data_IF_222468946317
#
_entry.id   IF_222468946317
#
_cell.length_a   1.000
_cell.length_b   1.000
_cell.length_c   1.000
_cell.angle_alpha   90.00
_cell.angle_beta   90.00
_cell.angle_gamma   90.00
#
_symmetry.space_group_name_H-M   'P 1'
#
loop_
_entity.id
_entity.type
_entity.pdbx_description
1 polymer ?
#
# COMPACT_ATOMS: atom_id res chain seq x y z
N UNK A 1 24.69 -38.86 -69.61
CA UNK A 1 26.49 -38.78 -69.66
C UNK A 1 27.06 -38.02 -68.50
N UNK A 2 28.24 -38.48 -67.44
CA UNK A 2 28.96 -38.08 -66.82
C UNK A 2 29.59 -36.28 -66.65
N UNK A 3 29.11 -36.08 -65.83
CA UNK A 3 29.64 -36.00 -64.14
C UNK A 3 30.86 -34.73 -63.99
N UNK A 4 30.55 -34.35 -62.31
CA UNK A 4 31.71 -33.79 -62.27
C UNK A 4 31.42 -31.88 -61.48
N UNK A 5 31.13 -31.89 -60.10
CA UNK A 5 32.27 -30.94 -59.39
C UNK A 5 31.68 -29.61 -59.20
N UNK A 6 31.34 -28.89 -58.45
CA UNK A 6 31.33 -27.87 -57.64
C UNK A 6 31.38 -27.53 -56.19
N UNK A 7 32.27 -27.60 -55.38
CA UNK A 7 32.87 -27.33 -54.24
C UNK A 7 33.09 -26.29 -53.87
N UNK A 8 32.86 -25.04 -52.38
CA UNK A 8 33.18 -24.09 -51.91
C UNK A 8 33.41 -22.34 -52.67
N UNK A 9 32.73 -21.97 -52.37
CA UNK A 9 32.90 -20.06 -51.78
C UNK A 9 32.18 -19.37 -50.90
N UNK A 10 31.59 -19.97 -49.88
CA UNK A 10 30.96 -18.90 -48.96
C UNK A 10 31.69 -18.87 -47.81
N UNK A 11 32.86 -18.04 -47.65
CA UNK A 11 33.23 -17.78 -45.98
C UNK A 11 32.80 -16.95 -45.41
N UNK A 12 32.74 -16.91 -44.27
CA UNK A 12 32.31 -15.86 -43.54
C UNK A 12 31.45 -16.27 -42.13
N UNK A 13 32.02 -16.74 -41.14
CA UNK A 13 31.75 -17.12 -39.84
C UNK A 13 30.70 -16.73 -39.24
N UNK A 14 30.02 -17.07 -38.08
CA UNK A 14 29.67 -16.73 -37.22
C UNK A 14 30.20 -17.73 -35.79
N UNK A 15 30.74 -17.74 -34.94
CA UNK A 15 31.27 -18.28 -34.05
C UNK A 15 32.07 -17.50 -33.17
N UNK A 16 31.06 -17.31 -32.15
CA UNK A 16 30.82 -16.93 -30.51
C UNK A 16 30.69 -17.70 -29.38
N UNK A 17 31.54 -18.60 -28.86
CA UNK A 17 31.15 -19.88 -28.34
C UNK A 17 31.18 -19.39 -26.86
N UNK A 18 29.84 -20.03 -26.37
CA UNK A 18 29.89 -19.92 -25.05
C UNK A 18 29.93 -21.44 -24.28
N UNK A 19 30.50 -21.27 -23.27
CA UNK A 19 31.42 -22.51 -22.90
C UNK A 19 30.14 -23.43 -21.87
N UNK A 20 29.79 -24.41 -23.13
CA UNK A 20 28.90 -25.39 -22.55
C UNK A 20 29.67 -26.50 -21.73
N UNK A 21 29.97 -26.34 -20.44
CA UNK A 21 30.30 -27.75 -20.02
C UNK A 21 28.78 -27.83 -18.96
N UNK A 22 29.04 -28.95 -18.26
CA UNK A 22 27.84 -29.34 -17.57
C UNK A 22 28.26 -28.52 -16.18
N UNK A 23 27.31 -27.87 -16.11
CA UNK A 23 27.25 -27.15 -15.12
C UNK A 23 26.00 -28.10 -13.49
N UNK A 24 27.13 -27.83 -12.47
CA UNK A 24 26.84 -28.74 -11.39
C UNK A 24 25.23 -27.86 -10.54
N UNK A 25 24.04 -28.69 -10.60
CA UNK A 25 22.75 -28.07 -10.81
C UNK A 25 22.21 -28.91 -9.48
N UNK A 26 23.53 -30.13 -9.00
CA UNK A 26 22.43 -31.12 -7.76
C UNK A 26 22.40 -30.72 -6.43
N UNK A 27 23.83 -29.87 -6.20
CA UNK A 27 23.96 -29.64 -5.03
C UNK A 27 22.96 -29.51 -3.74
N UNK A 28 22.06 -28.35 -4.13
CA UNK A 28 21.20 -27.92 -3.73
C UNK A 28 20.08 -28.95 -3.39
N UNK A 29 19.99 -30.18 -4.54
CA UNK A 29 18.83 -30.86 -4.27
C UNK A 29 19.01 -31.94 -3.73
N UNK A 30 20.61 -32.44 -3.74
CA UNK A 30 21.17 -33.09 -2.70
C UNK A 30 21.00 -32.77 -1.23
N UNK A 31 21.62 -31.50 -0.90
CA UNK A 31 21.35 -30.86 0.30
C UNK A 31 19.95 -30.94 1.00
N UNK A 32 18.77 -30.66 0.19
CA UNK A 32 17.59 -31.07 1.25
C UNK A 32 17.37 -32.52 1.13
N UNK A 33 17.75 -33.36 0.18
CA UNK A 33 17.48 -34.87 0.27
C UNK A 33 16.38 -34.85 -0.51
N UNK A 34 15.97 -34.09 -1.89
CA UNK A 34 14.80 -34.10 -2.87
C UNK A 34 15.21 -34.01 -4.15
N UNK A 35 14.60 -35.09 -4.86
CA UNK A 35 14.78 -35.11 -6.33
C UNK A 35 14.33 -33.66 -7.21
N UNK A 36 15.07 -33.34 -8.36
CA UNK A 36 15.11 -32.27 -9.16
C UNK A 36 13.83 -32.26 -9.51
N UNK A 37 12.94 -33.02 -9.46
CA UNK A 37 11.25 -32.71 -10.04
C UNK A 37 10.53 -32.65 -9.10
N UNK A 38 11.06 -32.57 -7.75
CA UNK A 38 10.28 -32.38 -6.46
C UNK A 38 9.37 -31.00 -6.92
N UNK A 39 8.14 -31.48 -6.12
CA UNK A 39 7.23 -29.52 -6.27
C UNK A 39 7.98 -29.21 -5.08
N UNK A 40 7.15 -27.59 -4.92
CA UNK A 40 7.18 -27.00 -3.76
C UNK A 40 7.18 -27.22 -2.77
N UNK A 41 5.62 -27.75 -2.56
CA UNK A 41 5.26 -28.55 -1.19
C UNK A 41 6.61 -29.32 -0.98
N UNK A 42 6.68 -30.47 -1.52
CA UNK A 42 7.63 -31.71 -1.29
C UNK A 42 9.58 -30.99 -0.60
N UNK A 43 9.51 -29.75 -1.46
CA UNK A 43 11.00 -29.18 -0.87
C UNK A 43 10.95 -28.34 0.74
N UNK A 44 9.67 -27.78 0.92
CA UNK A 44 8.99 -26.75 1.95
C UNK A 44 8.88 -28.17 3.05
N UNK A 45 8.88 -29.71 2.64
CA UNK A 45 8.49 -30.54 3.66
C UNK A 45 9.44 -31.17 4.12
N UNK A 46 10.60 -31.42 3.01
CA UNK A 46 11.70 -31.92 3.28
C UNK A 46 12.82 -30.84 4.08
N UNK A 47 12.70 -29.10 3.87
CA UNK A 47 13.39 -28.53 4.60
C UNK A 47 12.75 -28.43 6.03
N UNK A 48 11.77 -28.37 6.32
CA UNK A 48 10.67 -28.37 7.92
C UNK A 48 11.49 -29.91 8.28
N UNK A 49 11.62 -30.76 7.93
CA UNK A 49 12.05 -31.76 8.58
C UNK A 49 13.88 -32.11 9.16
N UNK A 50 14.66 -31.32 8.21
CA UNK A 50 15.82 -31.10 8.51
C UNK A 50 16.10 -30.28 9.26
N UNK A 51 15.41 -28.83 9.42
CA UNK A 51 15.16 -27.56 9.90
C UNK A 51 15.18 -27.82 11.58
N UNK A 52 14.23 -28.83 11.98
CA UNK A 52 13.69 -29.48 13.10
C UNK A 52 14.75 -30.31 13.78
N UNK A 53 15.60 -31.23 12.90
CA UNK A 53 16.35 -32.19 13.36
C UNK A 53 17.54 -31.47 13.78
N UNK A 54 18.00 -30.85 12.81
CA UNK A 54 19.74 -29.65 12.67
C UNK A 54 19.40 -28.35 13.48
N UNK A 55 18.42 -28.08 14.30
CA UNK A 55 18.27 -26.71 14.72
C UNK A 55 19.62 -26.27 15.92
N UNK A 56 20.27 -25.24 16.20
CA UNK A 56 21.28 -25.16 16.85
C UNK A 56 21.18 -25.38 18.11
N UNK A 57 19.84 -25.08 18.37
CA UNK A 57 19.41 -25.15 19.61
C UNK A 57 19.46 -25.99 20.42
N UNK A 58 19.14 -27.21 19.60
CA UNK A 58 19.10 -28.81 19.91
C UNK A 58 20.01 -29.67 19.53
N UNK A 59 21.09 -28.47 19.51
CA UNK A 59 22.26 -29.20 19.12
C UNK A 59 22.69 -29.93 17.85
N UNK A 60 22.49 -29.50 17.06
CA UNK A 60 22.49 -29.71 15.31
C UNK A 60 24.30 -28.71 15.07
N UNK A 61 24.61 -28.74 13.93
CA UNK A 61 25.78 -28.28 13.37
C UNK A 61 25.02 -27.29 12.57
N UNK A 62 25.32 -25.37 13.50
CA UNK A 62 25.64 -24.89 12.59
C UNK A 62 25.36 -24.70 11.14
N UNK A 63 27.11 -24.99 10.74
CA UNK A 63 26.72 -24.65 9.48
C UNK A 63 25.92 -25.54 8.28
N UNK A 64 26.08 -27.32 8.53
CA UNK A 64 24.61 -27.65 7.55
C UNK A 64 23.15 -27.24 8.28
N UNK A 65 22.92 -26.19 9.53
CA UNK A 65 22.11 -25.53 9.50
C UNK A 65 21.66 -24.38 8.20
N UNK A 66 22.74 -23.81 8.45
CA UNK A 66 22.81 -22.78 6.93
C UNK A 66 22.98 -23.32 5.34
N UNK A 67 22.97 -23.99 5.32
CA UNK A 67 23.76 -25.17 4.02
C UNK A 67 21.99 -25.45 3.49
N UNK A 68 21.32 -26.22 4.45
CA UNK A 68 19.83 -26.39 4.04
C UNK A 68 19.09 -24.94 3.99
N UNK A 69 19.06 -23.92 4.82
CA UNK A 69 18.50 -22.49 4.66
C UNK A 69 19.08 -22.06 3.26
N UNK A 70 20.19 -22.36 3.00
CA UNK A 70 20.43 -21.40 1.94
C UNK A 70 19.92 -22.51 0.22
N UNK A 71 19.77 -23.67 0.20
CA UNK A 71 19.38 -24.33 -0.45
C UNK A 71 18.00 -24.53 -0.53
N UNK A 72 17.14 -24.20 0.31
CA UNK A 72 15.90 -24.06 0.49
C UNK A 72 14.81 -22.78 -0.07
N UNK A 73 15.47 -21.63 0.25
CA UNK A 73 15.83 -20.34 -0.52
C UNK A 73 15.82 -20.40 -1.93
N UNK A 74 16.39 -20.72 -2.55
CA UNK A 74 17.38 -21.27 -3.72
C UNK A 74 15.73 -22.04 -4.62
N UNK A 75 14.85 -22.79 -3.78
CA UNK A 75 14.41 -23.62 -4.30
C UNK A 75 13.15 -23.53 -4.26
N UNK A 76 12.61 -22.62 -3.15
CA UNK A 76 10.97 -22.25 -2.85
C UNK A 76 10.29 -21.33 -3.72
N UNK A 77 11.34 -20.74 -4.31
CA UNK A 77 11.40 -19.28 -5.39
C UNK A 77 11.31 -19.72 -6.98
N UNK A 78 10.35 -19.66 -7.36
CA UNK A 78 10.18 -20.51 -8.80
C UNK A 78 10.82 -19.84 -9.55
N UNK A 79 11.54 -18.61 -10.33
CA UNK A 79 12.19 -17.58 -9.84
C UNK A 79 13.63 -18.03 -10.11
N UNK A 80 14.50 -18.23 -8.89
CA UNK A 80 15.44 -18.54 -8.60
C UNK A 80 15.87 -20.05 -8.58
N UNK A 81 14.73 -20.89 -8.54
CA UNK A 81 15.05 -22.17 -8.96
C UNK A 81 15.66 -22.53 -10.58
N UNK A 82 14.38 -21.42 -11.24
CA UNK A 82 14.91 -22.00 -12.80
C UNK A 82 16.54 -20.96 -13.07
N UNK A 83 16.57 -20.07 -12.83
CA UNK A 83 17.95 -19.17 -12.96
C UNK A 83 18.86 -20.74 -12.11
N UNK A 84 18.86 -21.32 -10.96
CA UNK A 84 20.16 -22.12 -10.56
C UNK A 84 19.71 -23.82 -11.71
N UNK A 85 18.42 -24.15 -11.81
CA UNK A 85 18.43 -25.02 -12.80
C UNK A 85 19.03 -24.81 -14.26
N UNK A 86 19.20 -23.82 -14.60
CA UNK A 86 20.04 -23.36 -16.14
C UNK A 86 21.32 -22.69 -15.70
N UNK A 87 21.77 -22.69 -14.47
CA UNK A 87 23.40 -21.98 -14.60
C UNK A 87 24.11 -22.43 -13.08
N UNK A 88 23.54 -23.34 -12.44
CA UNK A 88 24.00 -23.70 -11.36
C UNK A 88 24.07 -22.36 -10.13
N UNK A 89 24.95 -22.60 -8.82
CA UNK A 89 25.05 -21.81 -7.86
C UNK A 89 26.11 -20.66 -8.69
N UNK A 90 26.82 -20.42 -9.63
CA UNK A 90 27.54 -19.40 -10.51
C UNK A 90 26.43 -18.28 -11.05
N UNK A 91 24.85 -18.50 -11.68
CA UNK A 91 24.01 -17.72 -11.80
C UNK A 91 22.95 -17.06 -10.43
N UNK A 92 23.28 -17.70 -9.99
CA UNK A 92 22.54 -16.92 -8.70
C UNK A 92 23.22 -15.62 -8.06
N UNK A 93 24.88 -15.57 -7.95
CA UNK A 93 25.41 -14.56 -7.72
C UNK A 93 25.11 -13.02 -8.59
N UNK A 94 24.85 -13.83 -9.97
CA UNK A 94 24.93 -12.65 -10.90
C UNK A 94 23.33 -11.64 -11.01
N UNK A 95 22.36 -12.26 -10.37
CA UNK A 95 21.06 -12.04 -10.45
C UNK A 95 20.44 -11.25 -9.16
N UNK A 96 21.02 -10.64 -8.28
CA UNK A 96 20.39 -10.51 -7.08
C UNK A 96 20.23 -8.66 -6.59
N UNK A 97 19.03 -8.90 -7.44
CA UNK A 97 18.21 -7.44 -7.58
C UNK A 97 16.98 -7.17 -6.99
N UNK A 98 16.42 -7.45 -5.60
CA UNK A 98 15.21 -8.16 -5.47
C UNK A 98 15.49 -7.91 -3.98
N UNK A 99 14.39 -6.76 -3.50
CA UNK A 99 14.46 -5.94 -1.90
C UNK A 99 13.56 -7.26 -1.07
N UNK A 100 14.29 -8.51 -0.75
CA UNK A 100 13.49 -9.07 0.51
C UNK A 100 14.45 -8.98 2.05
N UNK A 101 13.65 -9.15 3.19
CA UNK A 101 14.25 -8.32 4.39
C UNK A 101 15.42 -10.16 5.39
N UNK A 102 15.47 -10.72 4.11
CA UNK A 102 16.03 -12.23 4.70
C UNK A 102 17.54 -11.22 3.06
N UNK A 103 17.97 -10.86 2.30
CA UNK A 103 18.80 -10.83 1.52
C UNK A 103 20.06 -9.99 2.24
N UNK A 104 19.82 -9.39 3.36
CA UNK A 104 20.94 -8.78 4.28
C UNK A 104 21.84 -10.00 4.86
N UNK A 105 21.68 -10.96 5.06
CA UNK A 105 22.14 -12.39 6.38
C UNK A 105 23.36 -12.76 4.68
N UNK A 106 22.50 -13.32 4.04
CA UNK A 106 23.61 -13.56 2.65
C UNK A 106 24.60 -12.34 2.56
N UNK A 107 24.26 -11.41 2.52
CA UNK A 107 25.54 -9.85 1.73
C UNK A 107 26.29 -9.85 2.80
N UNK A 108 26.17 -10.30 4.41
CA UNK A 108 27.31 -9.69 5.62
C UNK A 108 27.83 -10.85 5.16
N UNK A 109 27.38 -11.85 5.42
CA UNK A 109 28.57 -13.41 5.81
C UNK A 109 29.42 -13.22 4.60
N UNK A 110 29.01 -13.36 3.16
CA UNK A 110 30.22 -13.53 2.32
C UNK A 110 30.40 -11.88 1.64
N UNK A 111 31.61 -12.00 2.02
CA UNK A 111 32.79 -10.94 1.56
C UNK A 111 32.73 -9.49 0.75
N UNK A 112 32.30 -8.69 1.51
CA UNK A 112 32.39 -6.89 1.27
C UNK A 112 32.72 -7.06 0.04
N UNK A 113 31.96 -6.58 -1.35
CA UNK A 113 31.46 -6.44 -2.58
C UNK A 113 30.87 -4.81 -2.50
N UNK A 114 31.58 -3.88 -2.60
CA UNK A 114 31.09 -2.75 -3.16
C UNK A 114 30.43 -2.93 -4.65
N UNK A 115 28.73 -2.78 -3.73
CA UNK A 115 28.00 -2.94 -4.75
C UNK A 115 27.78 -2.04 -6.14
N UNK A 116 28.56 -2.12 -6.97
CA UNK A 116 27.80 -1.27 -8.27
C UNK A 116 26.47 -0.22 -8.13
N UNK A 117 26.38 0.29 -6.91
CA UNK A 117 25.40 1.22 -7.10
C UNK A 117 25.12 1.53 -8.00
N UNK A 118 24.21 1.51 -9.35
CA UNK A 118 24.13 2.58 -10.52
C UNK A 118 23.40 3.98 -9.84
N UNK A 119 23.51 5.26 -10.93
CA UNK A 119 23.69 6.24 -10.88
C UNK A 119 22.16 6.41 -9.76
N UNK A 120 22.46 7.05 -8.58
CA UNK A 120 22.02 7.21 -7.30
C UNK A 120 20.70 8.46 -8.07
N UNK A 121 19.59 8.05 -7.79
CA UNK A 121 18.30 7.84 -7.92
C UNK A 121 17.64 8.90 -7.53
N UNK A 122 16.95 10.22 -7.97
CA UNK A 122 16.06 11.02 -6.57
C UNK A 122 14.73 10.68 -6.27
N UNK A 123 14.46 11.45 -5.05
CA UNK A 123 13.29 10.61 -4.45
C UNK A 123 11.72 10.83 -5.42
N UNK A 124 11.23 10.12 -5.42
CA UNK A 124 9.84 10.33 -5.67
C UNK A 124 8.75 10.89 -5.29
N UNK A 125 8.13 11.71 -5.81
CA UNK A 125 7.03 13.06 -5.60
C UNK A 125 5.83 12.13 -5.71
N UNK A 126 5.77 11.91 -4.23
CA UNK A 126 3.83 11.79 -4.24
C UNK A 126 2.75 13.06 -4.14
N UNK A 127 2.03 12.96 -5.12
CA UNK A 127 0.78 13.70 -5.00
C UNK A 127 -1.00 13.33 -4.54
N UNK A 128 -1.17 13.59 -4.04
CA UNK A 128 -2.54 13.08 -3.58
C UNK A 128 -3.48 13.73 -4.46
N UNK A 129 -4.29 13.19 -5.31
CA UNK A 129 -5.24 13.50 -6.63
C UNK A 129 -6.58 13.44 -5.99
N UNK A 130 -7.47 14.42 -5.75
CA UNK A 130 -8.85 14.31 -5.21
C UNK A 130 -9.60 14.27 -5.84
N UNK A 131 -10.57 13.22 -6.36
CA UNK A 131 -11.24 12.60 -7.23
C UNK A 131 -12.50 12.34 -6.90
N UNK A 132 -13.69 12.83 -7.51
CA UNK A 132 -15.17 12.74 -7.05
C UNK A 132 -15.99 11.68 -7.53
N UNK A 133 -16.88 11.01 -7.15
CA UNK A 133 -17.71 9.62 -7.78
C UNK A 133 -17.90 9.73 -8.72
N UNK A 134 -18.51 10.82 -9.08
CA UNK A 134 -18.55 11.14 -10.75
C UNK A 134 -17.94 10.62 -11.81
N UNK A 135 -16.02 11.90 -11.38
CA UNK A 135 -15.25 11.80 -12.66
C UNK A 135 -14.48 10.00 -12.12
N UNK A 136 -14.59 9.38 -11.43
CA UNK A 136 -14.23 7.83 -11.39
C UNK A 136 -15.54 6.99 -12.21
N UNK A 137 -16.66 7.57 -12.47
CA UNK A 137 -17.54 6.77 -13.18
C UNK A 137 -17.79 6.88 -14.60
N UNK A 138 -17.37 8.44 -15.00
CA UNK A 138 -17.74 8.86 -16.45
C UNK A 138 -16.25 8.90 -16.53
N UNK A 139 -14.88 8.90 -16.00
CA UNK A 139 -13.79 9.48 -16.37
C UNK A 139 -13.78 11.55 -16.36
N UNK A 140 -12.47 11.04 -16.54
CA UNK A 140 -11.95 12.54 -16.87
C UNK A 140 -10.37 12.67 -17.18
N UNK A 141 -10.18 14.09 -17.56
CA UNK A 141 -8.84 14.59 -17.86
C UNK A 141 -8.09 15.74 -16.93
N UNK A 142 -7.50 15.37 -16.06
CA UNK A 142 -7.03 16.85 -14.91
C UNK A 142 -6.06 17.19 -15.64
N UNK A 143 -5.35 18.56 -16.08
CA UNK A 143 -4.43 18.88 -15.96
C UNK A 143 -4.00 20.09 -14.65
N UNK A 144 -2.55 19.30 -14.49
CA UNK A 144 -2.41 19.71 -13.14
C UNK A 144 -0.75 20.37 -13.35
N UNK A 145 -0.54 21.17 -13.32
CA UNK A 145 0.89 22.27 -12.91
C UNK A 145 2.12 21.95 -11.48
N UNK A 146 2.96 21.27 -12.08
CA UNK A 146 3.89 20.45 -10.77
C UNK A 146 4.90 21.63 -11.17
N UNK A 147 5.35 21.85 -9.83
CA UNK A 147 6.80 22.92 -9.99
C UNK A 147 7.70 21.86 -9.93
N UNK A 148 9.20 22.18 -10.52
CA UNK A 148 9.92 20.65 -10.37
C UNK A 148 10.97 21.61 -10.54
N UNK A 149 12.60 21.06 -9.85
CA UNK A 149 14.29 21.15 -10.09
C UNK A 149 14.73 20.85 -11.00
N UNK A 150 14.74 21.54 -12.26
CA UNK A 150 15.71 20.97 -13.66
C UNK A 150 17.16 21.97 -13.69
N UNK A 151 17.87 20.98 -14.18
CA UNK A 151 19.45 21.17 -14.09
C UNK A 151 19.16 22.56 -15.32
N UNK A 152 19.88 23.24 -14.55
CA UNK A 152 19.99 24.57 -14.64
C UNK A 152 20.54 24.32 -16.79
N UNK A 153 19.73 24.63 -17.74
CA UNK A 153 20.38 24.71 -19.25
C UNK A 153 21.52 26.00 -18.91
N UNK A 154 21.59 27.27 -18.37
CA UNK A 154 22.92 28.18 -18.25
C UNK A 154 24.58 27.57 -18.22
N UNK A 155 24.25 26.47 -17.15
CA UNK A 155 25.28 26.03 -17.10
C UNK A 155 25.19 24.40 -17.13
N UNK A 156 24.44 23.51 -17.37
CA UNK A 156 24.18 22.03 -17.32
C UNK A 156 24.58 21.23 -15.83
N UNK A 157 23.78 21.97 -15.01
CA UNK A 157 23.93 21.40 -13.70
C UNK A 157 25.54 21.85 -12.82
N UNK A 158 26.46 22.69 -13.80
CA UNK A 158 28.05 22.60 -12.95
C UNK A 158 27.91 23.83 -12.16
N UNK A 159 26.69 24.86 -12.12
CA UNK A 159 26.72 25.85 -11.13
C UNK A 159 27.49 26.97 -11.17
N UNK A 160 28.62 26.70 -12.57
CA UNK A 160 29.80 28.03 -12.93
C UNK A 160 29.71 27.42 -14.41
N UNK A 161 31.23 28.48 -14.73
CA UNK A 161 31.51 28.13 -16.08
C UNK A 161 32.33 27.13 -15.86
N UNK A 162 32.49 26.19 -17.08
CA UNK A 162 33.56 25.00 -16.86
C UNK A 162 35.18 25.23 -16.48
N UNK A 163 35.09 24.63 -15.31
CA UNK A 163 36.44 24.21 -14.65
C UNK A 163 36.29 25.32 -13.19
N UNK A 164 35.05 26.46 -12.94
CA UNK A 164 34.74 27.25 -11.94
C UNK A 164 34.94 26.43 -10.33
N UNK A 165 34.95 25.21 -10.21
CA UNK A 165 34.79 24.08 -9.31
C UNK A 165 36.35 23.94 -8.60
N UNK A 166 36.25 23.94 -7.59
CA UNK A 166 37.66 24.33 -6.41
C UNK A 166 37.48 23.30 -5.64
N UNK A 167 38.38 22.66 -4.77
CA UNK A 167 37.91 22.22 -4.00
C UNK A 167 37.71 22.68 -2.29
N UNK A 168 36.30 22.20 -1.76
CA UNK A 168 36.16 23.39 -0.72
C UNK A 168 37.08 22.76 0.23
N UNK A 169 38.12 24.01 0.84
CA UNK A 169 39.00 24.29 1.93
C UNK A 169 38.35 23.60 3.06
N UNK A 170 37.03 23.98 3.18
CA UNK A 170 36.54 23.86 5.02
C UNK A 170 36.22 22.73 5.13
N UNK A 171 35.58 22.00 4.72
CA UNK A 171 35.42 20.22 4.63
C UNK A 171 36.95 19.71 3.97
N UNK A 172 37.50 19.78 2.99
CA UNK A 172 38.76 19.48 2.00
C UNK A 172 38.46 17.85 1.16
N UNK A 173 37.16 18.67 0.65
CA UNK A 173 36.24 17.93 -0.64
C UNK A 173 35.51 16.96 0.13
N UNK A 174 35.17 16.58 1.69
CA UNK A 174 34.41 15.68 2.75
C UNK A 174 33.27 15.65 2.38
N UNK A 175 32.78 17.13 1.98
CA UNK A 175 31.51 17.67 2.22
C UNK A 175 30.63 17.43 3.22
N UNK A 176 31.19 16.86 4.48
CA UNK A 176 30.50 16.92 5.82
C UNK A 176 32.18 17.56 6.98
N UNK A 177 31.48 18.12 7.95
CA UNK A 177 32.15 18.63 8.84
C UNK A 177 32.13 17.25 10.40
N UNK A 178 33.32 17.05 11.21
CA UNK A 178 32.96 16.93 12.82
C UNK A 178 32.80 17.72 13.53
N UNK A 179 31.30 17.99 14.05
CA UNK A 179 31.53 19.07 15.31
C UNK A 179 31.75 18.03 16.54
N UNK A 180 32.53 18.29 17.13
CA UNK A 180 32.44 17.93 18.89
C UNK A 180 31.32 19.07 19.57
N UNK A 181 30.22 18.10 20.25
CA UNK A 181 29.23 18.99 21.32
C UNK A 181 29.37 18.25 22.52
N UNK A 182 29.98 19.08 23.29
CA UNK A 182 29.93 18.65 24.43
C UNK A 182 28.36 18.51 25.16
N UNK A 183 27.55 17.40 25.61
CA UNK A 183 26.64 17.52 26.36
C UNK A 183 26.70 16.86 27.50
N UNK A 184 27.70 17.05 28.52
CA UNK A 184 27.95 16.60 29.64
C UNK A 184 29.50 16.89 30.25
N UNK A 185 29.72 17.19 31.10
CA UNK A 185 31.07 17.46 31.64
C UNK A 185 32.00 15.73 31.92
N UNK A 186 32.93 16.10 31.05
CA UNK A 186 33.57 14.70 30.39
C UNK A 186 33.10 13.94 29.56
N UNK A 187 32.03 14.41 28.92
CA UNK A 187 30.89 13.62 27.78
C UNK A 187 31.34 14.58 26.25
N UNK A 188 32.10 14.40 25.00
CA UNK A 188 31.89 14.62 24.13
C UNK A 188 31.20 13.91 23.01
N UNK A 189 30.19 14.31 22.57
CA UNK A 189 29.62 13.74 21.10
C UNK A 189 30.24 14.05 19.90
N UNK A 190 30.84 13.32 19.10
CA UNK A 190 30.99 14.01 17.72
C UNK A 190 29.76 13.84 17.09
N UNK A 191 29.58 14.93 16.80
CA UNK A 191 28.41 15.40 15.82
C UNK A 191 28.80 15.02 14.16
N UNK A 192 28.25 14.37 12.98
CA UNK A 192 28.71 14.95 11.58
C UNK A 192 27.38 15.52 11.36
N UNK A 193 28.14 17.01 10.67
CA UNK A 193 27.23 17.73 10.39
C UNK A 193 27.67 18.00 8.74
N UNK A 194 26.55 18.27 8.01
CA UNK A 194 26.95 18.53 6.22
C UNK A 194 27.59 20.01 6.39
N UNK A 195 28.52 20.04 5.32
CA UNK A 195 29.45 21.21 5.60
C UNK A 195 28.60 22.76 5.04
N UNK A 196 28.67 23.55 5.59
CA UNK A 196 27.94 24.77 5.01
C UNK A 196 28.52 25.48 4.43
N UNK A 197 29.74 25.22 3.80
CA UNK A 197 30.63 26.28 2.88
C UNK A 197 30.12 25.74 1.21
N UNK A 198 30.25 24.06 1.31
CA UNK A 198 29.92 23.08 0.06
C UNK A 198 28.53 22.53 -0.15
N UNK A 199 27.83 22.85 1.20
CA UNK A 199 26.00 22.09 1.73
C UNK A 199 26.73 20.59 0.60
N UNK A 200 27.49 19.88 1.51
CA UNK A 200 27.53 18.42 1.03
C UNK A 200 28.29 18.48 -0.13
N UNK A 201 28.59 19.28 -1.02
CA UNK A 201 29.33 18.76 -2.61
C UNK A 201 30.61 18.37 -2.68
N UNK A 202 31.29 19.25 -1.36
CA UNK A 202 32.84 18.54 -1.66
C UNK A 202 33.52 20.37 -2.47
N UNK A 203 32.63 20.36 -3.36
CA UNK A 203 33.35 21.68 -4.46
C UNK A 203 32.87 23.03 -4.11
N UNK A 204 33.18 24.28 -4.17
CA UNK A 204 32.80 25.20 -4.00
C UNK A 204 33.48 26.20 -5.23
N UNK A 205 32.13 27.56 -5.20
CA UNK A 205 32.57 27.81 -6.88
C UNK A 205 32.98 29.38 -6.42
N UNK A 206 33.69 30.66 -6.70
CA UNK A 206 33.99 31.76 -6.26
C UNK A 206 32.69 32.65 -6.49
N UNK A 207 32.17 33.48 -5.72
CA UNK A 207 31.22 34.57 -5.91
C UNK A 207 31.04 35.05 -7.39
N UNK A 208 32.69 35.04 -8.22
CA UNK A 208 32.16 35.82 -9.23
C UNK A 208 31.58 34.90 -10.32
N UNK A 209 32.46 33.75 -10.29
CA UNK A 209 31.90 32.63 -11.78
C UNK A 209 30.49 31.92 -11.08
N UNK A 210 29.85 31.97 -9.69
CA UNK A 210 28.48 31.69 -10.25
C UNK A 210 27.31 31.46 -11.05
N UNK A 211 27.06 30.81 -11.83
CA UNK A 211 26.34 30.83 -12.98
C UNK A 211 25.04 32.10 -12.22
N UNK A 212 25.07 32.99 -13.24
CA UNK A 212 23.70 33.88 -13.45
C UNK A 212 22.20 33.41 -13.27
N UNK A 213 21.88 32.34 -13.81
CA UNK A 213 20.91 31.94 -13.37
C UNK A 213 20.48 31.35 -12.27
N UNK A 214 21.10 30.06 -12.50
CA UNK A 214 20.77 29.40 -10.88
C UNK A 214 21.83 29.63 -9.53
N UNK A 215 22.60 31.28 -9.91
CA UNK A 215 23.15 31.76 -8.68
C UNK A 215 24.01 30.77 -8.08
N UNK A 216 24.69 29.46 -8.72
CA UNK A 216 25.66 28.55 -7.80
C UNK A 216 24.29 27.12 -7.23
N UNK A 217 23.25 27.43 -7.81
CA UNK A 217 22.55 26.19 -7.13
C UNK A 217 22.16 25.04 -8.04
N UNK A 218 22.99 25.35 -9.36
CA UNK A 218 23.17 23.97 -10.09
C UNK A 218 21.39 23.83 -10.95
N UNK A 219 20.18 23.86 -10.22
CA UNK A 219 19.33 24.21 -10.55
C UNK A 219 18.50 24.86 -11.01
N UNK A 220 17.27 25.07 -11.55
CA UNK A 220 16.45 26.09 -11.99
C UNK A 220 14.88 25.17 -11.60
N UNK A 221 13.88 26.17 -11.35
CA UNK A 221 12.37 25.92 -11.01
C UNK A 221 11.43 25.63 -12.59
N UNK A 222 11.24 24.55 -12.78
CA UNK A 222 10.62 24.58 -13.92
C UNK A 222 9.10 24.24 -13.67
N UNK A 223 8.10 25.32 -14.50
CA UNK A 223 7.09 24.93 -13.92
C UNK A 223 6.07 23.90 -15.26
N UNK A 224 5.71 22.93 -14.97
CA UNK A 224 5.26 21.76 -16.40
C UNK A 224 3.67 21.33 -15.73
N UNK A 225 2.85 21.38 -16.91
CA UNK A 225 1.45 20.94 -16.75
C UNK A 225 2.03 19.59 -17.29
N UNK A 226 1.30 18.93 -16.35
CA UNK A 226 1.05 17.13 -16.66
C UNK A 226 -0.58 16.98 -16.84
N UNK A 227 -0.81 16.17 -17.62
CA UNK A 227 -2.20 16.02 -17.75
C UNK A 227 -2.25 14.15 -17.77
N UNK A 228 -2.96 14.07 -16.45
CA UNK A 228 -3.66 13.03 -15.60
C UNK A 228 -4.95 12.39 -16.00
N UNK A 229 -4.66 11.47 -16.71
CA UNK A 229 -6.08 10.50 -17.40
C UNK A 229 -6.42 9.90 -15.95
N UNK A 230 -7.68 10.28 -15.31
CA UNK A 230 -8.73 9.38 -14.55
C UNK A 230 -9.29 8.41 -15.76
N UNK A 231 -9.34 7.07 -15.61
CA UNK A 231 -9.85 6.10 -16.24
C UNK A 231 -10.78 5.45 -15.24
N UNK A 232 -12.31 5.29 -16.25
CA UNK A 232 -13.73 4.71 -16.10
C UNK A 232 -13.25 3.77 -14.78
N UNK A 233 -13.72 3.61 -13.44
CA UNK A 233 -13.53 2.42 -12.70
C UNK A 233 -12.44 2.43 -11.84
N UNK A 234 -11.53 3.23 -11.91
CA UNK A 234 -10.14 3.34 -10.83
C UNK A 234 -10.65 3.57 -9.91
N UNK A 235 -10.04 2.90 -8.65
CA UNK A 235 -10.04 2.69 -7.60
C UNK A 235 -9.64 3.59 -6.76
N UNK A 236 -9.88 4.23 -5.29
CA UNK A 236 -8.87 4.97 -3.70
C UNK A 236 -7.86 3.98 -3.62
N UNK A 237 -6.87 4.90 -3.71
CA UNK A 237 -5.55 4.51 -3.78
C UNK A 237 -4.28 4.01 -4.95
N UNK A 238 -5.21 4.42 -6.52
CA UNK A 238 -4.10 3.66 -7.17
C UNK A 238 -3.40 4.63 -7.45
N UNK A 239 -2.19 4.24 -8.47
CA UNK A 239 -0.96 5.20 -8.54
C UNK A 239 -1.20 5.44 -10.25
N UNK A 240 -1.20 6.53 -10.33
CA UNK A 240 -0.72 7.02 -12.11
C UNK A 240 0.62 7.63 -11.57
N UNK A 241 1.71 7.15 -12.82
CA UNK A 241 3.00 7.02 -12.58
C UNK A 241 3.50 7.76 -13.49
N UNK A 242 4.38 8.75 -13.45
CA UNK A 242 5.02 9.92 -14.47
C UNK A 242 6.46 9.63 -14.52
N UNK A 243 7.10 9.00 -15.26
CA UNK A 243 8.01 8.55 -15.10
C UNK A 243 9.31 9.40 -15.60
N UNK A 244 10.54 9.73 -14.63
CA UNK A 244 11.83 10.85 -14.87
C UNK A 244 11.15 12.35 -14.33
N UNK A 245 9.96 12.30 -14.13
CA UNK A 245 9.25 13.65 -14.07
C UNK A 245 9.39 14.61 -12.74
N UNK A 246 9.90 13.88 -12.06
CA UNK A 246 10.26 14.27 -10.55
C UNK A 246 11.48 15.54 -10.34
N UNK A 247 12.11 15.57 -9.57
CA UNK A 247 13.00 16.74 -8.90
C UNK A 247 14.50 16.06 -9.60
N UNK A 248 15.05 16.90 -10.20
CA UNK A 248 16.76 16.64 -10.71
C UNK A 248 17.40 17.58 -9.87
N UNK A 249 18.71 16.20 -10.22
CA UNK A 249 19.97 17.31 -9.30
C UNK A 249 20.87 16.57 -9.99
N UNK A 250 21.97 17.27 -9.95
CA UNK A 250 23.49 17.16 -10.50
C UNK A 250 24.62 15.73 -10.10
N UNK A 251 24.08 14.66 -10.95
CA UNK A 251 24.94 13.16 -10.86
C UNK A 251 24.00 12.24 -10.40
N UNK A 252 22.50 13.06 -9.90
CA UNK A 252 21.50 11.95 -10.09
C UNK A 252 20.09 11.78 -10.71
N UNK A 253 19.80 10.58 -11.27
CA UNK A 253 18.69 10.48 -12.25
C UNK A 253 17.27 11.15 -11.30
N UNK A 254 16.55 11.55 -12.26
CA UNK A 254 15.38 12.36 -11.67
C UNK A 254 14.38 10.93 -10.79
N UNK A 255 13.76 11.55 -10.11
CA UNK A 255 12.20 10.24 -9.63
C UNK A 255 11.54 10.21 -10.38
N UNK A 256 10.21 9.89 -10.27
CA UNK A 256 9.13 9.89 -10.51
C UNK A 256 7.89 10.71 -9.90
N UNK A 257 6.86 11.15 -10.25
CA UNK A 257 6.20 11.76 -10.19
C UNK A 257 4.70 10.80 -9.97
N UNK A 258 4.21 10.22 -8.50
CA UNK A 258 3.58 8.97 -8.71
C UNK A 258 1.87 10.41 -8.05
N UNK A 259 0.92 10.27 -8.45
CA UNK A 259 -0.30 10.54 -8.47
C UNK A 259 -1.01 9.56 -8.09
N UNK A 260 -1.45 9.49 -6.38
CA UNK A 260 -2.31 8.47 -5.61
C UNK A 260 -3.84 9.15 -6.22
N UNK A 261 -4.75 8.73 -6.42
CA UNK A 261 -6.49 8.90 -6.53
C UNK A 261 -6.70 8.57 -4.99
N UNK A 262 -7.09 9.86 -4.74
CA UNK A 262 -8.04 10.06 -3.24
C UNK A 262 -9.41 9.93 -3.83
N UNK A 263 -10.33 8.86 -3.40
CA UNK A 263 -11.77 9.27 -3.35
C UNK A 263 -12.30 10.47 -2.65
N UNK A 264 -13.41 11.11 -3.50
CA UNK A 264 -14.02 12.24 -2.42
C UNK A 264 -15.49 11.76 -1.79
N UNK A 265 -15.65 11.46 -0.61
CA UNK A 265 -17.12 11.25 0.15
C UNK A 265 -18.10 12.01 -0.68
N UNK A 266 -19.24 11.30 -1.20
CA UNK A 266 -20.25 11.81 -1.64
C UNK A 266 -21.36 12.20 -0.97
N UNK A 267 -22.40 12.86 -1.07
CA UNK A 267 -23.02 12.74 -0.14
C UNK A 267 -24.87 11.68 -0.28
N UNK A 268 -24.42 11.63 -1.46
CA UNK A 268 -25.71 10.67 -1.22
C UNK A 268 -25.41 8.97 -1.33
N UNK A 269 -23.87 8.72 -2.11
CA UNK A 269 -23.48 7.35 -2.36
C UNK A 269 -21.73 7.09 -1.96
N UNK A 270 -21.89 6.08 -1.53
CA UNK A 270 -21.19 5.31 -0.66
C UNK A 270 -20.41 4.23 -1.64
N UNK A 271 -19.09 4.08 -2.14
CA UNK A 271 -19.00 2.96 -2.67
C UNK A 271 -18.10 1.96 -1.92
N UNK A 272 -18.66 0.89 -2.45
CA UNK A 272 -17.94 -0.56 -1.78
C UNK A 272 -17.75 -1.28 -2.99
N UNK A 273 -16.07 -1.74 -3.30
CA UNK A 273 -15.58 -1.73 -4.28
C UNK A 273 -16.01 -1.44 -5.64
N UNK A 274 -17.07 -2.83 -6.00
CA UNK A 274 -17.78 -2.20 -7.44
C UNK A 274 -19.09 -2.10 -7.71
N UNK A 275 -19.86 -1.71 -5.97
CA UNK A 275 -21.17 -1.60 -5.99
C UNK A 275 -21.49 0.06 -5.55
N UNK A 276 -22.10 0.54 -5.64
CA UNK A 276 -22.41 1.61 -4.86
C UNK A 276 -23.54 1.61 -3.89
N UNK A 277 -23.52 1.99 -2.89
CA UNK A 277 -24.41 1.94 -1.80
C UNK A 277 -25.22 3.33 -1.36
N UNK A 278 -26.47 3.51 -1.32
CA UNK A 278 -26.77 4.82 -0.93
C UNK A 278 -28.18 4.35 0.24
N UNK A 279 -28.41 5.45 0.85
CA UNK A 279 -29.88 5.37 2.38
C UNK A 279 -30.61 5.86 1.60
N UNK A 280 -31.56 5.34 1.66
CA UNK A 280 -33.15 5.92 1.23
C UNK A 280 -34.16 5.94 2.51
N UNK A 281 -34.71 7.07 3.08
CA UNK A 281 -35.74 6.52 3.90
C UNK A 281 -36.91 6.99 3.14
N UNK A 282 -38.32 5.83 3.74
CA UNK A 282 -39.59 5.55 3.08
C UNK A 282 -40.19 5.52 4.37
N UNK A 283 -41.80 5.91 3.95
CA UNK A 283 -42.21 6.35 5.15
C UNK A 283 -42.93 4.39 5.49
N UNK A 284 -43.45 4.25 6.76
CA UNK A 284 -44.28 3.16 6.83
C UNK A 284 -44.94 2.78 5.55
N UNK A 285 -45.98 3.26 5.20
CA UNK A 285 -47.03 3.38 4.06
C UNK A 285 -46.27 2.65 2.42
N UNK A 286 -45.16 3.73 2.17
CA UNK A 286 -44.33 3.18 1.51
C UNK A 286 -43.83 2.10 1.34
N UNK A 287 -43.24 1.49 3.01
CA UNK A 287 -43.01 0.80 2.95
C UNK A 287 -43.57 -1.24 3.02
N UNK A 288 -45.02 -0.45 3.10
CA UNK A 288 -46.11 -1.96 2.77
C UNK A 288 -46.78 -1.83 1.84
N UNK A 289 -46.84 -0.69 1.39
CA UNK A 289 -47.86 -0.55 0.09
C UNK A 289 -47.23 -0.55 -1.45
N UNK A 290 -45.65 -0.40 -1.28
CA UNK A 290 -44.78 0.42 -2.64
C UNK A 290 -44.86 1.90 -2.37
N UNK A 291 -43.25 2.06 -3.38
CA UNK A 291 -42.80 3.33 -3.45
C UNK A 291 -42.33 3.53 -4.68
N UNK A 292 -41.86 4.62 -4.98
CA UNK A 292 -41.60 5.23 -6.43
C UNK A 292 -40.86 6.12 -6.25
N UNK A 293 -39.37 6.08 -6.69
CA UNK A 293 -38.50 7.35 -6.15
C UNK A 293 -37.91 7.53 -7.56
N UNK A 294 -37.41 8.70 -7.51
CA UNK A 294 -36.66 9.55 -8.77
C UNK A 294 -35.15 9.55 -8.21
N UNK A 295 -33.92 9.01 -8.55
CA UNK A 295 -32.48 9.06 -7.86
C UNK A 295 -32.12 9.54 -9.13
N UNK A 296 -30.90 10.66 -9.32
CA UNK A 296 -29.73 11.26 -9.90
C UNK A 296 -28.66 10.26 -9.77
N UNK A 297 -28.15 9.72 -10.90
CA UNK A 297 -27.29 8.69 -11.02
C UNK A 297 -25.89 9.40 -11.34
N UNK A 298 -24.88 9.05 -10.77
CA UNK A 298 -23.21 9.56 -11.23
C UNK A 298 -23.32 10.37 -12.66
N UNK A 299 -23.72 9.54 -14.10
CA UNK A 299 -23.40 10.09 -15.18
C UNK A 299 -24.81 10.94 -15.35
N UNK A 300 -25.61 11.58 -14.45
CA UNK A 300 -26.44 12.68 -14.66
C UNK A 300 -27.67 11.93 -15.33
N UNK A 301 -28.15 10.35 -15.30
CA UNK A 301 -29.05 9.81 -15.65
C UNK A 301 -29.93 9.72 -14.50
N UNK A 302 -31.41 9.80 -14.20
CA UNK A 302 -32.17 9.65 -13.51
C UNK A 302 -32.79 8.44 -13.87
N UNK A 303 -32.69 7.57 -12.34
CA UNK A 303 -33.14 6.09 -12.28
C UNK A 303 -34.84 5.77 -11.45
N UNK A 304 -35.32 5.76 -12.50
CA UNK A 304 -36.77 5.65 -11.88
C UNK A 304 -37.19 3.95 -10.79
N UNK A 305 -36.80 3.96 -9.85
CA UNK A 305 -37.22 3.13 -8.86
C UNK A 305 -38.09 2.62 -8.51
N UNK A 306 -38.76 1.69 -8.71
CA UNK A 306 -40.30 1.15 -7.80
C UNK A 306 -40.25 -0.47 -7.55
N UNK A 307 -40.80 -0.34 -6.17
CA UNK A 307 -40.94 -0.95 -5.28
C UNK A 307 -41.82 -2.41 -6.29
N UNK A 308 -41.86 -3.78 -5.95
CA UNK A 308 -42.74 -4.65 -6.63
C UNK A 308 -44.06 -4.09 -5.87
N UNK A 309 -45.42 -4.62 -6.06
CA UNK A 309 -46.69 -4.14 -5.84
C UNK A 309 -46.76 -5.61 -4.93
N UNK A 310 -47.30 -5.19 -3.09
CA UNK A 310 -47.06 -6.23 -2.26
C UNK A 310 -45.63 -6.76 -1.60
N UNK A 311 -44.93 -5.98 -1.93
CA UNK A 311 -43.69 -6.76 -1.28
C UNK A 311 -42.99 -5.63 -0.32
N UNK A 312 -43.57 -5.91 0.80
CA UNK A 312 -42.84 -5.28 2.45
C UNK A 312 -41.26 -5.20 2.13
N UNK A 313 -41.09 -4.12 2.63
CA UNK A 313 -39.96 -3.23 2.59
C UNK A 313 -40.06 -3.12 4.47
N UNK A 314 -38.57 -4.41 4.97
CA UNK A 314 -38.34 -4.26 6.29
C UNK A 314 -37.18 -2.99 6.65
N UNK A 315 -37.33 -2.58 8.27
CA UNK A 315 -36.19 -1.70 8.47
C UNK A 315 -35.19 -2.08 8.04
N UNK A 316 -34.02 -1.46 7.92
CA UNK A 316 -32.53 -1.90 7.27
C UNK A 316 -32.52 -2.91 6.76
N UNK A 317 -33.62 -2.73 5.45
CA UNK A 317 -33.40 -3.67 4.65
C UNK A 317 -32.35 -3.25 3.17
N UNK A 318 -31.55 -4.10 2.50
CA UNK A 318 -31.11 -3.80 1.21
C UNK A 318 -31.74 -4.90 0.88
N UNK A 319 -31.49 -3.62 -0.53
CA UNK A 319 -32.05 -4.10 -2.07
C UNK A 319 -30.96 -3.57 -3.30
N UNK A 320 -31.31 -4.29 -4.35
CA UNK A 320 -29.89 -3.71 -5.71
C UNK A 320 -30.78 -3.81 -6.79
N UNK A 321 -30.19 -2.57 -7.29
CA UNK A 321 -30.56 -2.62 -8.69
C UNK A 321 -29.29 -3.02 -9.39
N UNK A 322 -29.21 -3.74 -10.46
CA UNK A 322 -28.32 -4.34 -10.99
C UNK A 322 -27.70 -3.54 -12.55
N UNK A 323 -26.13 -3.96 -12.10
CA UNK A 323 -26.02 -3.03 -13.62
C UNK A 323 -26.01 -1.40 -13.77
N UNK A 324 -26.47 -0.87 -12.03
CA UNK A 324 -26.01 0.76 -12.09
C UNK A 324 -25.32 1.18 -10.62
N UNK A 325 -23.88 0.50 -10.58
CA UNK A 325 -22.99 0.29 -9.68
C UNK A 325 -21.81 0.58 -10.67
N UNK A 326 -20.32 1.04 -9.87
CA UNK A 326 -19.23 1.25 -10.63
C UNK A 326 -18.88 0.45 -11.63
N UNK A 327 -18.25 1.16 -12.96
CA UNK A 327 -17.68 -0.21 -14.12
C UNK A 327 -16.23 -0.27 -13.31
N UNK A 328 -15.66 -1.60 -14.04
CA UNK A 328 -14.84 -2.04 -13.70
C UNK A 328 -13.95 -1.42 -14.52
N UNK A 329 -12.64 -1.08 -13.73
CA UNK A 329 -11.60 -0.55 -14.16
C UNK A 329 -10.87 -1.45 -15.80
N UNK A 330 -10.49 -1.26 -16.69
CA UNK A 330 -10.16 -1.98 -17.98
C UNK A 330 -11.60 -2.51 -18.73
N UNK A 331 -12.36 -2.39 -18.11
CA UNK A 331 -13.81 -2.87 -18.53
C UNK A 331 -15.15 -2.15 -18.39
N UNK A 332 -15.30 -0.82 -18.94
CA UNK A 332 -17.10 -0.09 -18.69
C UNK A 332 -17.99 -0.33 -19.04
N UNK A 333 -17.90 -1.88 -19.86
CA UNK A 333 -19.36 -1.99 -19.68
C UNK A 333 -19.89 -2.67 -18.44
N UNK A 334 -18.70 -3.37 -17.75
CA UNK A 334 -19.49 -4.38 -17.09
C UNK A 334 -19.43 -3.45 -15.76
N UNK A 335 -20.90 -3.30 -15.43
CA UNK A 335 -21.10 -2.23 -13.74
C UNK A 335 -21.17 -3.33 -12.74
N UNK A 336 -20.74 -2.78 -11.21
CA UNK A 336 -21.49 -3.47 -10.19
C UNK A 336 -22.89 -3.04 -10.42
N UNK A 337 -23.63 -3.11 -8.65
CA UNK A 337 -24.92 -2.96 -8.57
C UNK A 337 -25.07 -1.51 -7.66
N UNK A 338 -26.28 -0.65 -7.79
CA UNK A 338 -26.53 0.61 -6.78
C UNK A 338 -27.40 -0.79 -5.66
N UNK A 339 -26.72 -1.03 -4.84
CA UNK A 339 -27.45 -1.05 -3.51
C UNK A 339 -28.46 0.38 -2.48
N UNK A 340 -29.05 -0.11 -1.93
CA UNK A 340 -30.33 0.83 -1.52
C UNK A 340 -30.48 0.05 0.06
N UNK A 341 -29.97 0.79 0.83
CA UNK A 341 -30.51 1.09 2.34
C UNK A 341 -31.74 1.57 2.63
N UNK A 342 -32.80 1.16 3.26
CA UNK A 342 -33.84 1.88 3.09
C UNK A 342 -34.34 1.59 4.91
N UNK A 343 -34.47 2.45 5.38
CA UNK A 343 -35.01 3.14 6.59
C UNK A 343 -36.12 3.42 6.34
N UNK A 344 -37.24 3.19 7.60
CA UNK A 344 -38.41 3.15 7.50
C UNK A 344 -38.66 4.32 8.46
N UNK A 345 -39.20 5.17 8.36
CA UNK A 345 -39.75 6.06 9.06
C UNK A 345 -41.14 5.96 9.50
N UNK A 346 -41.64 5.53 11.10
CA UNK A 346 -42.53 5.15 11.51
C UNK A 346 -43.44 6.82 12.06
N UNK A 347 -44.34 7.02 11.68
CA UNK A 347 -45.85 7.76 12.20
C UNK A 347 -45.04 8.12 13.90
N UNK A 348 -45.18 9.52 14.46
CA UNK A 348 -44.84 9.87 15.93
C UNK A 348 -45.93 9.35 16.76
N UNK A 349 -47.37 9.52 16.13
CA UNK A 349 -48.33 9.32 16.92
C UNK A 349 -49.82 8.50 15.99
N UNK A 350 -50.06 7.73 16.45
CA UNK A 350 -51.23 7.15 15.81
C UNK A 350 -52.64 7.34 16.38
N UNK A 351 -53.53 7.85 15.88
CA UNK A 351 -54.91 8.15 16.30
C UNK A 351 -55.65 6.76 16.78
N UNK A 352 -56.52 6.89 17.26
CA UNK A 352 -57.28 5.65 18.15
C UNK A 352 -58.15 5.18 16.70
N UNK A 353 -58.44 5.94 15.76
CA UNK A 353 -58.95 5.26 14.37
C UNK A 353 -58.21 4.89 13.90
N UNK A 354 -57.11 5.10 13.60
CA UNK A 354 -56.10 4.67 13.13
C UNK A 354 -55.20 3.55 13.41
N UNK A 355 -55.28 3.19 14.62
CA UNK A 355 -55.12 1.71 15.61
C UNK A 355 -56.52 0.41 15.38
N UNK A 356 -57.33 1.48 15.11
CA UNK A 356 -58.48 0.18 14.86
C UNK A 356 -58.44 -0.15 13.49
N UNK A 357 -57.63 0.07 12.64
CA UNK A 357 -58.28 0.31 11.13
C UNK A 357 -56.68 -1.13 11.07
N UNK A 358 -55.62 -0.12 11.83
CA UNK A 358 -54.50 -1.34 11.93
C UNK A 358 -54.46 -2.61 12.28
N UNK A 359 -55.12 -3.09 13.00
CA UNK A 359 -55.83 -4.00 13.96
C UNK A 359 -56.81 -4.95 13.01
N UNK A 360 -57.45 -4.21 12.18
CA UNK A 360 -58.43 -5.23 11.21
C UNK A 360 -57.58 -5.41 10.32
N UNK A 361 -56.36 -4.14 9.14
CA UNK A 361 -55.84 -5.01 8.79
C UNK A 361 -54.40 -6.07 8.83
N UNK A 362 -53.90 -6.22 9.97
CA UNK A 362 -52.79 -6.82 10.33
C UNK A 362 -53.09 -8.47 11.22
N UNK A 363 -53.10 -9.54 11.14
CA UNK A 363 -53.39 -10.79 12.52
C UNK A 363 -53.05 -9.74 14.07
N UNK A 364 -53.84 -9.58 14.48
CA UNK A 364 -53.76 -9.78 16.04
C UNK A 364 -53.00 -10.28 16.74
N UNK A 365 -52.53 -9.99 17.89
CA UNK A 365 -51.54 -10.25 19.19
C UNK A 365 -51.71 -11.59 19.70
N UNK A 366 -50.94 -12.77 19.45
CA UNK A 366 -51.34 -13.56 19.77
C UNK A 366 -51.73 -13.67 21.46
N UNK A 367 -53.04 -14.63 21.92
CA UNK A 367 -52.83 -14.71 23.22
C UNK A 367 -52.27 -14.83 24.10
N UNK A 368 -51.55 -14.32 25.17
CA UNK A 368 -50.89 -14.02 26.26
C UNK A 368 -51.23 -15.83 26.78
N UNK A 369 -50.92 -17.09 27.02
CA UNK A 369 -51.22 -17.77 28.32
C UNK A 369 -50.78 -16.86 29.70
N UNK A 370 -51.67 -16.95 30.06
CA UNK A 370 -51.92 -16.51 31.67
C UNK A 370 -51.43 -17.43 32.61
N UNK A 371 -49.98 -16.88 33.06
CA UNK A 371 -49.21 -17.41 33.53
C UNK A 371 -49.81 -17.03 35.33
N UNK A 372 -49.97 -17.69 36.32
CA UNK A 372 -50.93 -17.44 37.74
C UNK A 372 -49.86 -16.48 38.41
N UNK A 373 -48.88 -16.58 38.44
CA UNK A 373 -47.31 -16.10 39.28
C UNK A 373 -46.39 -15.21 38.69
N UNK A 374 -47.07 -14.57 37.47
CA UNK A 374 -46.61 -12.91 36.72
C UNK A 374 -46.47 -11.93 37.07
N UNK A 375 -45.77 -11.22 38.26
CA UNK A 375 -45.29 -9.92 38.51
C UNK A 375 -45.79 -9.02 36.92
N UNK A 376 -46.83 -8.06 37.22
CA UNK A 376 -46.82 -7.16 36.45
C UNK A 376 -45.80 -6.05 36.36
N UNK A 377 -45.23 -5.63 34.94
CA UNK A 377 -44.05 -5.05 34.90
C UNK A 377 -44.26 -4.06 33.87
N UNK A 378 -43.95 -2.70 34.04
CA UNK A 378 -44.76 -1.05 33.08
C UNK A 378 -42.81 -1.37 32.13
N UNK A 379 -43.24 -0.85 31.29
CA UNK A 379 -42.22 -0.38 30.04
C UNK A 379 -41.84 1.21 30.52
N UNK A 380 -40.78 1.64 30.27
CA UNK A 380 -40.21 3.16 30.44
C UNK A 380 -39.01 3.08 29.49
N UNK A 381 -38.78 4.53 28.77
CA UNK A 381 -38.08 4.96 28.22
C UNK A 381 -36.73 4.36 28.76
N UNK A 382 -36.12 3.76 27.99
CA UNK A 382 -34.21 3.77 28.55
C UNK A 382 -33.36 4.19 27.91
N UNK A 383 -32.77 5.22 29.23
CA UNK A 383 -31.96 5.96 29.53
C UNK A 383 -30.03 5.59 29.09
N UNK A 384 -29.94 5.32 27.84
CA UNK A 384 -28.99 4.76 27.63
C UNK A 384 -27.27 5.54 28.30
N UNK A 385 -27.90 7.07 28.84
CA UNK A 385 -26.81 8.00 29.08
C UNK A 385 -26.58 7.02 30.60
N UNK A 386 -27.42 7.29 31.34
CA UNK A 386 -27.54 7.46 32.40
C UNK A 386 -27.46 5.91 32.85
N UNK A 387 -27.54 4.99 31.97
CA UNK A 387 -27.37 3.49 32.58
C UNK A 387 -25.30 3.26 32.45
N UNK A 388 -25.25 4.56 31.74
CA UNK A 388 -23.70 4.09 30.91
C UNK A 388 -22.95 4.87 32.55
N UNK A 389 -23.18 5.81 32.63
CA UNK A 389 -22.77 6.59 33.78
C UNK A 389 -23.11 5.42 35.06
N UNK A 390 -23.97 4.82 35.54
CA UNK A 390 -23.77 3.86 36.33
C UNK A 390 -23.51 2.83 36.22
N UNK A 391 -23.04 2.38 35.08
CA UNK A 391 -21.96 1.27 35.03
C UNK A 391 -20.43 1.45 35.12
N UNK A 392 -20.18 2.86 34.94
CA UNK A 392 -18.73 3.61 35.06
C UNK A 392 -18.40 3.87 36.59
N UNK A 393 -19.97 4.56 37.16
CA UNK A 393 -19.71 4.27 38.31
C UNK A 393 -19.26 2.98 39.79
N UNK A 394 -19.98 2.11 39.09
CA UNK A 394 -19.87 0.81 40.01
C UNK A 394 -18.54 0.41 39.47
N UNK A 395 -17.88 0.27 38.47
CA UNK A 395 -16.51 -0.24 38.32
C UNK A 395 -15.47 0.42 39.27
N UNK A 396 -15.73 2.17 39.66
CA UNK A 396 -15.37 3.08 40.88
C UNK A 396 -15.32 2.80 42.01
N UNK A 397 -16.65 2.18 42.14
CA UNK A 397 -16.74 1.51 43.84
C UNK A 397 -16.32 0.24 43.77
N UNK A 398 -16.01 -0.30 42.74
CA UNK A 398 -15.11 -1.92 43.21
C UNK A 398 -13.94 -1.87 43.38
N UNK A 399 -13.14 -0.89 42.94
CA UNK A 399 -11.96 -0.58 43.10
C UNK A 399 -11.65 -0.11 44.23
N UNK A 400 -12.59 0.33 45.39
CA UNK A 400 -12.13 0.73 46.91
C UNK A 400 -12.81 -0.26 47.80
N UNK A 401 -13.29 -0.89 46.93
CA UNK A 401 -13.30 -2.60 48.21
C UNK A 401 -12.28 -3.68 48.29
N UNK A 402 -10.58 -3.16 47.70
CA UNK A 402 -9.95 -3.68 47.15
C UNK A 402 -8.76 -3.16 48.22
N UNK A 403 -9.11 -3.13 49.51
CA UNK A 403 -8.41 -3.58 51.16
C UNK A 403 -7.37 -2.64 50.83
N UNK A 404 -7.44 -1.45 51.62
CA UNK A 404 -6.26 -0.59 52.53
C UNK A 404 -5.27 -1.47 53.53
N UNK A 405 -3.91 -1.67 52.56
CA UNK A 405 -2.95 -2.37 53.77
C UNK A 405 -2.74 -2.13 54.69
N UNK A 406 -2.75 -2.01 55.83
CA UNK A 406 -2.56 -1.42 57.35
C UNK A 406 -1.16 -1.11 57.45
N UNK A 407 -1.03 -0.05 56.99
CA UNK A 407 0.75 0.71 57.24
C UNK A 407 1.17 0.45 58.42
N UNK A 408 1.97 -0.37 59.02
CA UNK A 408 2.68 -0.62 60.62
C UNK A 408 3.49 0.63 60.49
N UNK A 409 3.36 0.90 61.65
CA UNK A 409 3.78 1.79 62.16
C UNK A 409 5.35 1.62 62.93
N UNK A 410 6.31 1.77 62.35
CA UNK A 410 7.83 1.63 63.20
C UNK A 410 8.37 3.05 62.99
N UNK A 411 9.02 3.05 64.21
CA UNK A 411 9.47 4.28 64.94
C UNK A 411 11.30 4.39 64.82
N UNK A 412 11.19 5.88 64.62
CA UNK A 412 12.62 6.64 64.85
C UNK A 412 13.98 5.59 65.00
N UNK A 413 15.17 6.27 64.26
CA UNK A 413 16.18 6.80 64.54
C UNK A 413 17.10 7.68 63.72
#
# INVERSE_FOLDING_TARGET
MFGGGFESFFGGDPRGGGPSGPVDNDAYYETLGVPKTASAADIKKAYRKLALKNHPDKGGDPELFKNFTVAYEVLSDPDKRELYDKYGEEGLQQGGGGGHPGADIFSQMFGGGMRNRGPARGEDLTHPLKVSLEDLYNGKTVKLAVNRDVLCGGCNGRGGPEGAETTCNTCNGRGMRIQMRQIAPGMVQQVQSVCSDCRGQGKTIRESDKCKVCKGNKVTKERKVLEVHIEKGMRNGQRITFKGEADQAPGLIAGDIVFVVQEKEHSVFQRKGGNLIMEKKITLVEALCGFETIVEHLDGRHLHIKSIAGEVIKPNQFKAVHGEGMPQHGNPFVKGQLVILFKVEFPQTVTPDQSRLLKSLFPGPKPLQRLTDAEEAYLSDFDAEAAKQQAQQEAYDSDDDRGQPRGVQCQQQ
#
